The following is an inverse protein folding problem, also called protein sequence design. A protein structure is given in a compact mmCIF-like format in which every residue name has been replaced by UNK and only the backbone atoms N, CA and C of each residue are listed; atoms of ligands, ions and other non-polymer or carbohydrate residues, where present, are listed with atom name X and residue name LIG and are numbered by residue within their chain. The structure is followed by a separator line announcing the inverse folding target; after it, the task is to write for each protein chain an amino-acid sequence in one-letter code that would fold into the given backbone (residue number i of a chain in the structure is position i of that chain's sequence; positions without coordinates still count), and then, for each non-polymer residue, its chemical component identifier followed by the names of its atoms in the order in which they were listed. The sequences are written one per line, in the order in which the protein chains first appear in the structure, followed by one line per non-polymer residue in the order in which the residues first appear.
data_IF_085103438986
#
_entry.id   IF_085103438986
#
_cell.length_a   1.000
_cell.length_b   1.000
_cell.length_c   1.000
_cell.angle_alpha   90.00
_cell.angle_beta   90.00
_cell.angle_gamma   90.00
#
_symmetry.space_group_name_H-M   'P 1'
#
loop_
_entity.id
_entity.type
_entity.pdbx_description
1 polymer ?
#
# COMPACT_ATOMS: atom_id res chain seq x y z
N UNK A 1 2.09 12.36 13.97
CA UNK A 1 1.52 12.68 12.62
C UNK A 1 0.25 12.70 14.02
N UNK A 2 -0.87 13.37 13.60
CA UNK A 2 -2.17 13.82 14.62
C UNK A 2 -3.51 12.29 14.51
N UNK A 3 -2.50 11.61 13.54
CA UNK A 3 -3.29 9.92 13.92
C UNK A 3 -3.08 9.35 12.30
N UNK A 4 -3.81 8.14 12.11
CA UNK A 4 -2.93 7.03 11.09
C UNK A 4 -3.73 7.39 9.43
N UNK A 5 -4.69 8.15 9.42
CA UNK A 5 -5.61 8.55 8.35
C UNK A 5 -5.03 9.78 7.58
N UNK A 6 -4.05 9.26 6.77
CA UNK A 6 -3.54 10.35 5.29
C UNK A 6 -4.85 11.43 4.95
N UNK A 7 -5.88 10.79 5.02
CA UNK A 7 -7.22 12.09 4.02
C UNK A 7 -7.36 13.06 5.21
N UNK A 8 -7.28 12.60 6.64
CA UNK A 8 -7.97 13.56 8.06
C UNK A 8 -6.70 14.09 8.83
N UNK A 9 -5.48 13.55 8.62
CA UNK A 9 -4.28 13.81 10.01
C UNK A 9 -3.69 14.32 9.42
N UNK A 10 -2.82 15.52 10.54
CA UNK A 10 -1.83 16.28 9.69
C UNK A 10 -0.31 15.66 10.61
N UNK A 11 1.00 16.18 9.74
CA UNK A 11 1.83 15.83 9.98
C UNK A 11 2.37 17.14 11.13
N UNK A 12 2.57 16.18 12.51
CA UNK A 12 2.99 17.11 13.35
C UNK A 12 4.52 16.87 13.91
N UNK A 13 5.83 15.86 13.35
CA UNK A 13 7.46 15.93 13.24
C UNK A 13 7.77 15.53 11.95
N UNK A 14 8.36 16.06 11.82
CA UNK A 14 9.53 15.27 10.94
C UNK A 14 10.73 15.16 11.11
N UNK A 15 11.31 13.89 11.36
CA UNK A 15 12.20 13.48 11.49
C UNK A 15 13.34 12.59 10.22
N UNK A 16 14.29 12.82 10.50
CA UNK A 16 15.11 12.15 9.16
C UNK A 16 16.76 11.90 9.98
N UNK A 17 17.63 10.80 9.12
CA UNK A 17 18.59 11.00 8.77
C UNK A 17 19.28 10.96 7.91
N UNK A 18 20.96 11.42 7.38
CA UNK A 18 21.53 10.53 6.06
C UNK A 18 21.97 9.41 6.54
N UNK A 19 22.57 8.35 6.26
CA UNK A 19 23.23 6.89 6.68
C UNK A 19 24.35 7.40 4.70
N UNK A 20 25.47 7.54 5.50
CA UNK A 20 26.42 7.28 4.34
C UNK A 20 27.81 6.60 4.89
N UNK A 21 28.01 5.68 4.16
CA UNK A 21 29.18 4.55 4.26
C UNK A 21 29.16 4.15 5.46
N UNK A 22 27.92 3.67 5.86
CA UNK A 22 27.20 3.19 6.95
C UNK A 22 27.57 3.33 8.49
N UNK A 23 27.40 4.63 8.79
CA UNK A 23 27.06 5.75 9.81
C UNK A 23 26.12 7.09 9.20
N UNK A 24 25.60 7.59 10.70
CA UNK A 24 24.47 8.46 10.36
C UNK A 24 25.81 9.56 10.32
N UNK A 25 25.33 10.82 8.89
CA UNK A 25 26.35 11.30 8.79
C UNK A 25 25.66 12.74 8.97
N UNK A 26 24.02 12.96 8.99
CA UNK A 26 23.19 14.05 9.28
C UNK A 26 22.29 14.05 10.30
N UNK A 27 21.64 14.90 10.72
CA UNK A 27 20.16 14.55 11.34
C UNK A 27 19.56 16.05 10.87
N UNK A 28 18.06 15.81 10.77
CA UNK A 28 17.06 16.38 10.50
C UNK A 28 15.88 16.28 11.16
N UNK A 29 15.52 17.46 11.69
CA UNK A 29 14.13 17.05 12.68
C UNK A 29 13.84 18.62 12.82
N UNK A 30 12.27 18.81 12.49
CA UNK A 30 11.33 19.93 13.07
C UNK A 30 10.11 19.56 13.13
N UNK A 31 9.42 20.16 13.68
CA UNK A 31 8.15 20.23 14.28
C UNK A 31 7.35 20.70 12.80
N UNK A 32 6.24 20.51 13.19
CA UNK A 32 5.28 20.82 12.04
C UNK A 32 3.79 21.25 12.88
N UNK A 33 3.60 22.67 12.57
CA UNK A 33 1.85 23.04 13.09
C UNK A 33 0.92 22.37 12.19
N UNK A 34 0.07 21.11 13.00
CA UNK A 34 -1.06 20.90 12.18
C UNK A 34 -2.22 21.81 11.83
N UNK A 35 -2.14 23.05 12.57
CA UNK A 35 -3.71 23.94 12.88
C UNK A 35 -4.63 23.69 13.55
N UNK A 36 -4.36 22.69 14.13
CA UNK A 36 -5.73 21.99 15.16
C UNK A 36 -4.93 21.64 16.40
N UNK A 37 -5.72 21.57 17.92
CA UNK A 37 -5.03 20.56 18.89
C UNK A 37 -4.74 19.33 18.42
N UNK A 38 -4.15 18.45 19.41
CA UNK A 38 -3.72 17.41 19.31
C UNK A 38 -4.51 16.43 20.60
N UNK A 39 -5.29 15.41 20.46
CA UNK A 39 -5.61 14.56 21.23
C UNK A 39 -4.74 14.51 22.42
N UNK A 40 -5.68 13.51 23.74
CA UNK A 40 -4.91 13.73 24.86
C UNK A 40 -4.39 12.24 24.35
N UNK A 41 -5.05 11.06 23.80
CA UNK A 41 -4.25 9.96 22.78
C UNK A 41 -2.57 10.01 22.17
N UNK A 42 -2.95 11.01 21.54
CA UNK A 42 -1.59 11.49 20.23
C UNK A 42 -0.60 11.80 21.40
N UNK A 43 -1.17 13.16 22.47
CA UNK A 43 0.09 13.16 22.85
C UNK A 43 0.58 12.40 24.35
N UNK A 44 -0.08 11.60 24.74
CA UNK A 44 0.30 10.62 25.46
C UNK A 44 1.20 9.19 24.78
N UNK A 45 0.99 8.83 23.33
CA UNK A 45 2.01 8.38 22.01
C UNK A 45 2.95 8.89 21.92
N UNK A 46 2.54 10.51 21.47
CA UNK A 46 4.21 11.12 21.19
C UNK A 46 4.97 11.97 22.10
N UNK A 47 4.73 12.15 22.93
CA UNK A 47 5.47 12.99 24.04
C UNK A 47 5.00 14.61 23.77
N UNK A 48 4.24 14.75 22.40
CA UNK A 48 4.48 15.85 21.30
C UNK A 48 3.42 16.58 22.17
N UNK A 49 3.45 18.30 22.34
CA UNK A 49 2.09 19.15 23.08
C UNK A 49 1.57 20.00 22.11
N UNK A 50 0.58 21.07 22.00
CA UNK A 50 0.52 21.82 21.47
C UNK A 50 1.00 22.94 21.71
N UNK A 51 2.13 23.05 22.63
CA UNK A 51 2.58 24.36 23.25
C UNK A 51 4.07 24.14 22.67
N UNK A 52 4.38 22.98 22.50
CA UNK A 52 5.84 22.58 21.80
C UNK A 52 5.43 22.73 19.82
N UNK A 53 4.37 22.53 19.08
CA UNK A 53 4.21 23.10 18.19
C UNK A 53 3.23 24.57 17.85
N UNK A 54 3.12 25.19 18.83
CA UNK A 54 2.66 26.72 18.68
C UNK A 54 3.13 27.71 18.04
N UNK A 55 4.99 27.66 17.99
CA UNK A 55 5.93 28.60 17.13
C UNK A 55 6.10 27.48 16.32
N UNK A 56 5.53 26.13 16.17
CA UNK A 56 6.39 25.66 14.93
C UNK A 56 6.01 25.74 13.46
N UNK A 57 6.66 25.67 12.65
CA UNK A 57 6.72 25.93 11.10
C UNK A 57 5.51 25.40 10.57
N UNK A 58 5.04 26.01 9.07
CA UNK A 58 3.84 25.53 8.42
C UNK A 58 4.30 24.41 7.63
N UNK A 59 3.36 23.60 7.26
CA UNK A 59 3.46 21.82 6.39
C UNK A 59 4.78 22.65 4.97
N UNK A 60 4.23 23.41 4.74
CA UNK A 60 5.00 24.23 3.67
C UNK A 60 6.03 24.15 3.72
N UNK A 61 6.71 25.02 5.20
CA UNK A 61 8.09 25.32 5.40
C UNK A 61 9.15 23.81 5.91
N UNK A 62 8.27 23.26 6.27
CA UNK A 62 8.60 22.30 6.86
C UNK A 62 8.94 21.15 5.99
N UNK A 63 8.33 20.99 4.54
CA UNK A 63 8.24 20.53 3.75
C UNK A 63 9.33 20.73 3.15
N UNK A 64 9.93 21.67 2.54
CA UNK A 64 10.64 22.40 1.79
C UNK A 64 11.69 22.50 2.54
N UNK A 65 12.12 22.43 3.77
CA UNK A 65 13.52 22.13 4.76
C UNK A 65 13.64 20.92 4.90
N UNK A 66 12.50 19.89 4.51
CA UNK A 66 12.43 18.23 4.64
C UNK A 66 13.27 18.29 3.29
N UNK A 67 12.58 18.68 2.21
CA UNK A 67 12.86 18.02 1.12
C UNK A 67 14.72 18.45 1.04
N UNK A 68 14.61 19.77 0.99
CA UNK A 68 16.23 20.60 1.02
C UNK A 68 16.88 19.47 1.75
N UNK A 69 16.91 18.93 2.63
CA UNK A 69 17.97 18.13 3.18
C UNK A 69 17.67 16.66 2.69
N UNK A 70 16.83 16.06 2.51
CA UNK A 70 16.53 15.15 1.63
C UNK A 70 17.64 14.71 0.37
N UNK A 71 17.10 15.89 -0.32
CA UNK A 71 17.79 16.35 -1.92
C UNK A 71 17.27 15.16 -2.72
N UNK A 72 18.49 14.13 -3.66
CA UNK A 72 18.04 13.32 -4.34
C UNK A 72 17.85 11.91 -4.03
N UNK A 73 18.55 12.00 -2.58
CA UNK A 73 18.85 10.92 -1.87
C UNK A 73 17.56 9.84 -1.99
N UNK A 74 17.71 8.32 -2.30
CA UNK A 74 16.59 7.54 -1.69
C UNK A 74 16.31 7.51 -0.17
N UNK A 75 15.00 7.60 -0.02
CA UNK A 75 14.00 7.67 1.43
C UNK A 75 13.91 6.21 1.90
N UNK A 76 13.62 6.42 3.09
CA UNK A 76 14.02 4.87 3.83
C UNK A 76 13.51 4.90 5.06
N UNK A 77 12.25 4.21 5.44
CA UNK A 77 11.51 4.11 6.70
C UNK A 77 11.06 2.68 6.95
N UNK A 78 10.61 2.46 8.55
CA UNK A 78 9.94 1.11 8.88
C UNK A 78 8.32 0.98 8.68
N UNK A 79 7.74 0.17 7.51
CA UNK A 79 6.34 0.51 6.70
C UNK A 79 6.51 2.21 6.14
N UNK A 80 7.12 2.25 4.89
CA UNK A 80 7.92 3.14 4.29
C UNK A 80 6.56 4.03 3.68
N UNK A 81 5.37 3.10 3.44
CA UNK A 81 4.44 3.87 2.56
C UNK A 81 3.94 4.08 3.73
N UNK A 82 3.51 4.38 5.04
CA UNK A 82 3.04 5.00 5.68
C UNK A 82 3.32 6.54 5.38
N UNK A 83 4.73 6.70 6.34
CA UNK A 83 5.81 8.17 6.04
C UNK A 83 5.96 8.55 4.58
N UNK A 84 5.99 7.91 3.62
CA UNK A 84 5.78 8.16 2.28
C UNK A 84 4.17 9.13 1.72
N UNK A 85 2.99 8.37 2.11
CA UNK A 85 1.98 8.99 2.11
C UNK A 85 1.35 9.87 2.40
N UNK A 86 2.01 10.28 3.41
CA UNK A 86 1.58 11.43 4.49
C UNK A 86 2.33 13.01 3.84
N UNK A 87 3.64 12.55 3.49
CA UNK A 87 4.81 13.22 3.05
C UNK A 87 4.13 13.43 1.77
N UNK A 88 3.68 12.87 0.97
CA UNK A 88 3.49 13.18 0.02
C UNK A 88 1.93 13.61 -0.42
N UNK A 89 0.91 13.51 0.40
CA UNK A 89 -0.49 14.02 0.58
C UNK A 89 0.13 15.72 0.64
N UNK A 90 0.90 15.91 1.80
CA UNK A 90 1.55 17.39 2.12
C UNK A 90 2.28 18.17 1.12
N UNK A 91 3.08 17.20 0.26
CA UNK A 91 3.48 17.84 -0.64
C UNK A 91 2.04 18.72 -2.09
N UNK A 92 1.62 17.22 -1.86
CA UNK A 92 0.01 17.77 -3.13
C UNK A 92 -0.74 18.72 -2.69
N UNK A 93 -0.42 19.08 -1.45
CA UNK A 93 -1.79 20.16 -0.83
C UNK A 93 -0.73 21.35 -1.26
N UNK A 94 0.35 21.46 -0.80
CA UNK A 94 1.35 22.95 -1.04
C UNK A 94 1.75 22.97 -2.62
N UNK A 95 1.25 21.89 -3.46
CA UNK A 95 1.72 22.32 -4.63
C UNK A 95 3.41 21.82 -5.09
N UNK A 96 4.15 21.22 -4.38
CA UNK A 96 5.47 20.66 -4.14
C UNK A 96 5.30 19.31 -5.01
N UNK A 97 6.19 19.05 -6.27
CA UNK A 97 6.52 17.86 -6.91
C UNK A 97 7.25 17.06 -5.99
N UNK A 98 6.80 15.66 -5.60
CA UNK A 98 7.67 14.62 -4.64
C UNK A 98 7.20 13.48 -5.50
N UNK A 99 8.22 12.64 -6.12
CA UNK A 99 8.42 11.54 -6.68
C UNK A 99 9.50 10.81 -6.30
N UNK A 100 9.93 10.25 -4.70
CA UNK A 100 10.75 9.79 -4.49
C UNK A 100 11.26 8.38 -4.73
N UNK A 101 12.06 7.79 -5.08
CA UNK A 101 12.84 6.36 -4.79
C UNK A 101 12.92 6.11 -3.20
N UNK A 102 12.31 5.18 -3.00
CA UNK A 102 12.34 5.06 -1.32
C UNK A 102 12.48 2.92 -0.81
N UNK A 103 12.83 2.73 0.00
CA UNK A 103 12.85 1.40 0.50
C UNK A 103 12.79 1.36 1.91
N UNK A 104 11.70 -0.15 2.19
CA UNK A 104 10.85 -0.36 3.31
C UNK A 104 11.56 -1.22 4.10
N UNK A 105 12.01 -0.76 5.42
CA UNK A 105 12.82 -1.81 6.34
C UNK A 105 11.90 -3.23 7.05
N UNK A 106 10.53 -2.77 6.52
CA UNK A 106 9.93 -3.59 7.13
C UNK A 106 9.85 -4.77 6.10
N UNK A 107 9.74 -4.43 4.75
CA UNK A 107 9.98 -5.73 3.31
C UNK A 107 10.99 -6.39 3.92
N UNK A 108 12.41 -5.48 3.83
CA UNK A 108 13.75 -6.36 4.36
C UNK A 108 13.94 -7.39 5.95
N UNK A 109 13.18 -6.97 6.69
CA UNK A 109 12.87 -7.67 7.61
C UNK A 109 12.07 -9.22 7.27
N UNK A 110 11.12 -9.04 6.89
CA UNK A 110 9.91 -9.94 7.03
C UNK A 110 10.40 -11.01 5.68
N UNK A 111 11.64 -10.46 4.48
CA UNK A 111 12.60 -11.52 3.90
C UNK A 111 13.72 -12.20 3.62
N UNK A 112 14.46 -10.91 4.45
CA UNK A 112 16.01 -11.33 5.02
C UNK A 112 15.81 -12.17 6.78
N UNK A 113 14.86 -12.16 7.10
CA UNK A 113 14.57 -12.55 8.85
C UNK A 113 13.32 -13.25 8.45
N UNK A 114 12.64 -14.32 7.94
CA UNK A 114 11.64 -14.94 8.39
C UNK A 114 11.18 -15.74 9.22
N UNK A 115 12.15 -16.34 10.22
CA UNK A 115 11.96 -16.50 11.82
C UNK A 115 11.58 -15.85 12.59
N UNK A 116 11.52 -14.31 12.43
CA UNK A 116 10.08 -13.28 13.11
C UNK A 116 9.26 -14.10 12.93
N UNK A 117 8.49 -13.77 13.97
CA UNK A 117 6.80 -13.68 14.19
C UNK A 117 6.16 -12.34 14.06
N UNK A 118 6.84 -11.35 14.06
CA UNK A 118 6.20 -9.98 14.20
C UNK A 118 7.19 -9.24 13.69
N UNK A 119 7.04 -8.20 13.31
CA UNK A 119 8.22 -7.08 12.53
C UNK A 119 8.17 -5.63 12.70
N UNK A 120 7.91 -5.53 14.19
CA UNK A 120 7.52 -3.98 14.81
C UNK A 120 9.35 -3.56 14.99
N UNK A 121 8.97 -1.80 14.24
CA UNK A 121 10.44 -1.66 14.74
C UNK A 121 11.27 -2.11 15.77
N UNK A 122 11.08 -2.11 17.62
CA UNK A 122 11.73 -2.52 18.38
C UNK A 122 11.59 -4.07 18.07
N UNK A 123 10.69 -5.12 17.75
CA UNK A 123 11.38 -6.25 17.60
C UNK A 123 12.62 -6.43 16.67
N UNK A 124 12.49 -6.02 15.58
CA UNK A 124 13.52 -6.17 14.45
C UNK A 124 14.83 -5.35 15.22
N UNK A 125 14.78 -4.27 15.85
CA UNK A 125 15.80 -3.41 16.29
C UNK A 125 16.38 -4.48 17.30
N UNK A 126 15.91 -5.13 18.28
CA UNK A 126 16.35 -6.47 19.21
C UNK A 126 17.23 -7.53 18.88
N UNK A 127 16.17 -8.34 17.35
CA UNK A 127 16.62 -9.13 17.26
C UNK A 127 18.05 -8.71 16.44
N UNK A 128 18.37 -7.77 15.76
CA UNK A 128 19.68 -7.31 15.16
C UNK A 128 20.57 -6.79 16.09
N UNK A 129 20.29 -6.91 17.46
CA UNK A 129 20.91 -6.33 18.69
C UNK A 129 21.41 -4.58 18.47
N UNK A 130 20.79 -3.90 18.00
CA UNK A 130 20.91 -2.30 17.97
C UNK A 130 20.66 -1.64 19.25
N UNK A 131 21.37 -0.91 19.86
CA UNK A 131 21.31 -0.16 21.02
C UNK A 131 19.85 0.45 21.32
N UNK A 132 19.08 0.55 22.40
CA UNK A 132 18.12 0.76 22.40
C UNK A 132 17.71 2.08 22.21
N UNK A 133 16.59 2.73 22.32
CA UNK A 133 16.22 3.89 21.32
C UNK A 133 14.53 4.35 22.02
N UNK A 134 14.22 5.64 21.81
CA UNK A 134 13.09 5.74 22.60
C UNK A 134 11.98 5.81 21.34
N UNK A 135 10.66 5.33 21.69
CA UNK A 135 9.74 5.66 20.65
C UNK A 135 9.21 7.02 20.56
N UNK A 136 8.49 6.52 19.52
CA UNK A 136 7.71 7.47 19.19
C UNK A 136 7.75 9.21 19.17
N UNK A 137 9.65 9.25 18.66
CA UNK A 137 9.88 10.24 18.03
C UNK A 137 10.29 10.24 16.83
N UNK A 138 9.88 11.11 15.78
CA UNK A 138 10.41 10.88 14.66
C UNK A 138 11.84 10.62 14.01
N UNK A 139 12.96 11.30 14.93
CA UNK A 139 14.67 11.75 14.91
C UNK A 139 14.46 10.52 15.48
N UNK A 140 14.29 9.92 16.84
CA UNK A 140 14.82 8.85 17.05
C UNK A 140 14.08 7.34 16.44
N UNK A 141 13.72 7.22 16.06
CA UNK A 141 12.66 6.20 15.30
C UNK A 141 13.66 6.19 13.81
N UNK A 142 14.44 6.81 13.17
CA UNK A 142 14.50 7.38 11.84
C UNK A 142 16.38 6.50 12.06
N UNK A 143 16.76 6.52 13.68
CA UNK A 143 18.18 6.44 13.98
C UNK A 143 18.09 4.69 13.61
N UNK A 144 17.30 3.99 14.24
CA UNK A 144 17.07 2.58 14.42
C UNK A 144 17.08 1.56 12.44
N UNK A 145 16.28 2.57 11.96
CA UNK A 145 15.92 2.15 10.63
C UNK A 145 17.28 2.58 10.01
N UNK A 146 17.76 3.45 10.16
CA UNK A 146 19.49 3.46 9.34
C UNK A 146 20.34 2.43 10.02
N UNK A 147 20.25 2.25 11.17
CA UNK A 147 21.51 0.97 11.48
C UNK A 147 20.59 -0.70 10.93
N UNK A 148 18.98 -0.60 10.84
CA UNK A 148 18.78 -1.66 10.18
C UNK A 148 18.71 -2.20 9.03
N UNK A 149 19.11 -0.57 7.83
CA UNK A 149 19.92 -0.62 6.40
C UNK A 149 21.15 -0.96 6.83
N UNK A 150 22.01 -0.61 7.17
CA UNK A 150 23.40 -0.83 7.57
C UNK A 150 23.52 -3.01 7.42
N UNK A 151 23.08 -3.37 8.53
CA UNK A 151 22.66 -5.01 8.88
C UNK A 151 21.83 -5.42 7.28
N UNK A 152 20.82 -4.93 6.97
CA UNK A 152 20.40 -5.22 5.61
C UNK A 152 21.11 -5.58 4.27
N UNK A 153 21.95 -4.50 4.03
CA UNK A 153 22.51 -4.20 2.93
C UNK A 153 24.30 -5.47 3.43
N UNK A 154 24.42 -5.40 4.34
CA UNK A 154 25.83 -6.44 4.97
C UNK A 154 25.24 -7.63 4.24
N UNK A 155 23.60 -8.18 4.72
CA UNK A 155 23.10 -9.42 4.25
C UNK A 155 22.63 -9.35 2.96
N UNK A 156 22.57 -8.29 2.32
CA UNK A 156 21.76 -8.51 0.77
C UNK A 156 24.06 -8.90 -0.13
N UNK A 157 24.41 -7.96 0.51
CA UNK A 157 26.17 -7.88 -0.45
C UNK A 157 26.61 -9.31 0.07
N UNK A 158 26.74 -10.19 0.70
CA UNK A 158 26.31 -11.66 1.51
C UNK A 158 25.69 -12.48 -0.01
N UNK A 159 24.87 -12.05 -0.81
CA UNK A 159 23.89 -12.57 -1.49
C UNK A 159 24.24 -11.70 -2.79
N UNK A 160 25.68 -11.06 -2.92
CA UNK A 160 25.73 -10.93 -4.21
C UNK A 160 24.77 -9.22 -4.80
N UNK A 161 24.33 -8.87 -3.73
CA UNK A 161 23.09 -7.67 -4.23
C UNK A 161 23.95 -6.47 -4.04
N UNK A 162 24.71 -5.83 -5.24
CA UNK A 162 25.73 -4.61 -4.74
C UNK A 162 25.00 -3.29 -5.15
N UNK A 163 24.11 -3.31 -6.05
CA UNK A 163 22.97 -2.29 -6.71
C UNK A 163 21.64 -2.41 -5.85
N UNK A 164 21.43 -1.30 -6.09
CA UNK A 164 19.77 -0.96 -5.40
C UNK A 164 18.46 -1.77 -6.24
N UNK A 165 18.81 -1.70 -7.63
CA UNK A 165 18.11 -1.70 -9.04
C UNK A 165 18.13 -2.85 -8.58
N UNK A 166 18.92 -4.30 -8.00
CA UNK A 166 18.76 -5.35 -7.74
C UNK A 166 18.09 -5.94 -6.65
N UNK A 167 17.74 -5.03 -5.51
CA UNK A 167 16.99 -5.44 -4.41
C UNK A 167 15.87 -6.15 -4.49
N UNK A 168 15.04 -5.83 -5.65
CA UNK A 168 12.97 -6.04 -5.57
C UNK A 168 13.48 -7.59 -6.27
N UNK A 169 14.13 -7.75 -7.04
CA UNK A 169 14.55 -9.00 -7.41
C UNK A 169 14.63 -10.21 -6.68
N UNK A 170 15.85 -9.85 -5.82
CA UNK A 170 16.79 -10.61 -4.85
C UNK A 170 15.08 -10.61 -4.13
N UNK A 171 14.51 -9.66 -3.12
CA UNK A 171 13.12 -9.61 -2.46
C UNK A 171 12.21 -10.67 -2.48
N UNK A 172 12.12 -10.28 -3.84
CA UNK A 172 11.08 -11.34 -4.73
C UNK A 172 11.56 -13.09 -4.90
N UNK A 173 12.87 -12.99 -4.84
CA UNK A 173 13.43 -14.32 -4.54
C UNK A 173 13.29 -15.27 -3.23
N UNK A 174 13.98 -14.23 -2.29
CA UNK A 174 14.03 -14.67 -0.90
C UNK A 174 12.30 -14.56 0.06
N UNK A 175 11.66 -14.38 -0.66
CA UNK A 175 10.18 -14.07 -0.37
C UNK A 175 9.38 -15.73 0.16
N UNK A 176 9.46 -16.16 0.92
CA UNK A 176 9.27 -17.48 1.74
C UNK A 176 7.96 -17.98 0.83
N UNK A 177 8.00 -18.89 0.49
CA UNK A 177 6.73 -19.86 -0.12
C UNK A 177 5.53 -19.79 1.00
N UNK A 178 4.97 -18.83 0.73
CA UNK A 178 3.51 -18.89 1.99
C UNK A 178 3.57 -17.82 3.36
N UNK A 179 5.27 -16.85 2.87
CA UNK A 179 4.84 -15.54 3.67
C UNK A 179 3.35 -14.97 3.89
N UNK A 180 2.98 -14.62 4.53
CA UNK A 180 1.39 -14.03 4.79
C UNK A 180 1.63 -12.72 4.29
N UNK A 181 0.95 -12.56 3.14
CA UNK A 181 0.48 -11.29 2.35
C UNK A 181 -0.52 -10.95 3.64
N UNK A 182 -1.04 -10.11 4.56
CA UNK A 182 -2.14 -9.56 4.49
C UNK A 182 -2.17 -8.30 3.32
N UNK A 183 -3.26 -9.18 2.70
CA UNK A 183 -3.48 -8.83 1.67
C UNK A 183 -5.12 -9.67 1.57
N UNK A 184 -5.78 -8.67 1.63
CA UNK A 184 -7.19 -9.00 1.59
C UNK A 184 -7.16 -9.68 0.45
N UNK A 185 -7.95 -10.56 0.34
CA UNK A 185 -8.52 -11.71 -1.25
C UNK A 185 -8.91 -10.41 -2.38
N UNK A 186 -8.44 -10.40 -3.31
CA UNK A 186 -9.13 -9.54 -4.70
C UNK A 186 -10.15 -10.00 -5.38
N UNK A 187 -11.56 -9.69 -5.76
CA UNK A 187 -12.13 -9.93 -6.60
C UNK A 187 -11.74 -10.25 -7.79
N UNK A 188 -12.40 -11.34 -8.61
CA UNK A 188 -11.83 -11.85 -9.98
C UNK A 188 -13.40 -12.54 -10.29
N UNK A 189 -13.38 -11.77 -11.71
CA UNK A 189 -14.40 -12.93 -12.74
C UNK A 189 -13.74 -13.66 -13.30
N UNK A 190 -14.29 -15.42 -13.32
CA UNK A 190 -14.27 -16.20 -13.80
C UNK A 190 -15.19 -16.90 -14.82
N UNK A 191 -15.15 -16.79 -16.28
CA UNK A 191 -15.76 -17.10 -16.85
C UNK A 191 -15.89 -18.60 -17.88
N UNK A 192 -16.83 -19.34 -17.48
CA UNK A 192 -16.29 -21.16 -18.43
C UNK A 192 -16.61 -20.85 -20.07
N UNK A 193 -15.51 -20.75 -20.76
CA UNK A 193 -15.75 -20.81 -22.39
C UNK A 193 -16.31 -22.00 -22.98
N UNK A 194 -15.86 -23.25 -22.16
CA UNK A 194 -16.17 -24.67 -22.66
C UNK A 194 -15.97 -25.89 -21.73
N UNK A 195 -16.35 -26.83 -22.05
CA UNK A 195 -16.18 -27.97 -21.00
C UNK A 195 -14.78 -28.11 -19.97
N UNK A 196 -13.72 -27.74 -20.59
CA UNK A 196 -12.78 -27.86 -19.82
C UNK A 196 -12.66 -26.57 -18.74
N UNK A 197 -13.16 -25.52 -19.22
CA UNK A 197 -12.90 -24.38 -18.37
C UNK A 197 -14.07 -24.70 -17.47
N UNK A 198 -15.16 -25.07 -17.87
CA UNK A 198 -16.31 -25.67 -16.13
C UNK A 198 -15.57 -26.10 -15.47
N UNK A 199 -15.12 -27.19 -15.98
CA UNK A 199 -14.23 -28.87 -15.11
C UNK A 199 -13.20 -27.81 -14.13
N UNK A 200 -12.42 -27.11 -14.86
CA UNK A 200 -11.49 -26.47 -13.93
C UNK A 200 -11.95 -25.32 -13.12
N UNK A 201 -13.34 -24.48 -13.47
CA UNK A 201 -13.88 -23.89 -12.39
C UNK A 201 -14.23 -24.56 -11.18
N UNK A 202 -15.07 -25.69 -11.59
CA UNK A 202 -15.58 -26.52 -10.36
C UNK A 202 -14.03 -26.60 -9.50
N UNK A 203 -12.99 -27.41 -10.08
CA UNK A 203 -11.87 -27.73 -9.18
C UNK A 203 -11.51 -26.17 -8.68
N UNK A 204 -11.41 -25.46 -8.74
CA UNK A 204 -10.83 -24.20 -8.36
C UNK A 204 -12.12 -23.70 -7.06
N UNK A 205 -13.36 -23.85 -7.17
CA UNK A 205 -14.01 -23.78 -6.00
C UNK A 205 -14.11 -24.80 -5.30
N UNK A 206 -14.02 -25.76 -5.26
CA UNK A 206 -13.89 -27.33 -4.79
C UNK A 206 -12.47 -26.41 -3.76
N UNK A 207 -11.40 -26.17 -4.66
CA UNK A 207 -10.14 -25.79 -3.95
C UNK A 207 -10.14 -24.90 -2.91
N UNK A 208 -10.98 -24.00 -3.40
CA UNK A 208 -11.18 -22.79 -2.28
C UNK A 208 -11.91 -22.82 -1.38
N UNK A 209 -12.47 -23.69 -1.43
CA UNK A 209 -13.28 -24.48 0.25
C UNK A 209 -12.87 -24.75 0.58
N UNK A 210 -12.11 -26.14 0.58
CA UNK A 210 -11.67 -27.19 1.01
C UNK A 210 -10.39 -27.28 1.82
N UNK A 211 -9.20 -26.40 0.40
CA UNK A 211 -7.94 -26.64 0.92
C UNK A 211 -7.63 -25.11 1.44
N UNK A 212 -7.78 -24.06 0.78
CA UNK A 212 -7.75 -22.46 0.79
C UNK A 212 -8.92 -21.72 1.72
N UNK A 213 -9.76 -22.23 2.14
CA UNK A 213 -10.75 -21.61 2.98
C UNK A 213 -9.98 -20.64 4.00
N UNK A 214 -10.45 -19.61 4.27
CA UNK A 214 -9.81 -18.68 5.13
C UNK A 214 -11.10 -17.41 5.71
N UNK A 215 -11.87 -17.78 6.39
CA UNK A 215 -12.83 -16.70 6.73
C UNK A 215 -13.99 -17.08 5.55
N UNK A 216 -13.54 -16.79 4.22
CA UNK A 216 -14.07 -16.72 2.94
C UNK A 216 -13.13 -17.66 1.81
N UNK A 217 -13.68 -18.24 0.72
CA UNK A 217 -13.16 -19.16 -0.26
C UNK A 217 -11.73 -18.20 -0.82
N UNK A 218 -11.02 -18.48 -1.39
CA UNK A 218 -9.54 -17.96 -1.33
C UNK A 218 -9.12 -18.60 -2.58
N UNK A 219 -9.04 -18.38 -3.71
CA UNK A 219 -8.13 -18.73 -4.83
C UNK A 219 -6.78 -18.07 -5.00
N UNK A 220 -5.68 -19.01 -4.38
CA UNK A 220 -4.39 -18.75 -5.44
C UNK A 220 -4.41 -18.66 -6.56
N UNK A 221 -3.90 -17.45 -7.02
CA UNK A 221 -3.35 -16.72 -8.68
C UNK A 221 -2.25 -18.32 -8.94
N UNK A 222 -1.18 -19.02 -8.09
CA UNK A 222 -0.78 -20.00 -9.23
C UNK A 222 -2.03 -21.39 -8.98
N UNK A 223 -2.81 -21.36 -8.23
CA UNK A 223 -4.04 -22.60 -8.61
C UNK A 223 -4.77 -21.88 -9.94
N UNK A 224 -4.92 -20.90 -9.95
CA UNK A 224 -5.84 -20.00 -11.14
C UNK A 224 -5.02 -20.24 -12.51
N UNK A 225 -3.63 -20.05 -12.57
CA UNK A 225 -2.52 -20.10 -13.58
C UNK A 225 -2.89 -21.86 -14.22
N UNK A 226 -2.79 -22.70 -12.95
CA UNK A 226 -2.67 -24.16 -13.12
C UNK A 226 -4.04 -24.29 -13.67
N UNK A 227 -5.04 -23.34 -13.61
CA UNK A 227 -6.46 -23.94 -14.19
C UNK A 227 -6.97 -22.99 -14.82
N UNK A 228 -5.81 -22.35 -15.74
CA UNK A 228 -6.74 -21.32 -16.49
C UNK A 228 -7.00 -21.88 -17.64
N UNK A 229 -6.74 -22.94 -18.38
CA UNK A 229 -7.55 -23.50 -19.74
C UNK A 229 -9.14 -23.55 -19.77
N UNK A 230 -9.37 -22.86 -20.74
CA UNK A 230 -10.33 -23.06 -21.19
C UNK A 230 -12.05 -21.68 -20.13
N UNK A 231 -11.05 -20.99 -19.29
CA UNK A 231 -11.12 -20.05 -18.79
C UNK A 231 -10.91 -18.28 -19.47
N UNK A 232 -12.34 -17.41 -19.00
CA UNK A 232 -11.86 -16.35 -19.31
C UNK A 232 -11.60 -15.25 -18.17
N UNK A 233 -11.32 -14.56 -18.17
CA UNK A 233 -10.56 -14.17 -16.55
C UNK A 233 -10.88 -12.46 -16.75
N UNK A 234 -11.80 -11.85 -15.91
CA UNK A 234 -11.75 -10.63 -15.55
C UNK A 234 -11.55 -9.65 -14.67
N UNK A 235 -10.74 -8.77 -14.66
CA UNK A 235 -10.14 -7.58 -13.93
C UNK A 235 -11.07 -7.02 -12.25
N UNK A 236 -13.09 -7.31 -12.47
CA UNK A 236 -13.90 -7.84 -11.50
C UNK A 236 -13.99 -5.95 -10.79
N UNK A 237 -15.08 -5.85 -9.74
CA UNK A 237 -14.74 -4.55 -9.69
C UNK A 237 -13.96 -3.80 -9.03
N UNK A 238 -14.42 -2.89 -7.72
CA UNK A 238 -13.28 -2.06 -6.65
C UNK A 238 -12.70 -2.67 -5.74
N UNK A 239 -13.19 -3.86 -5.70
CA UNK A 239 -12.55 -4.75 -4.95
C UNK A 239 -11.65 -5.52 -5.40
N UNK A 240 -11.32 -5.94 -7.14
CA UNK A 240 -10.06 -6.49 -7.98
C UNK A 240 -9.26 -5.72 -7.93
N UNK A 241 -8.19 -6.70 -7.99
CA UNK A 241 -6.76 -6.06 -8.02
C UNK A 241 -6.17 -4.78 -8.83
N UNK A 242 -6.61 -5.00 -10.28
CA UNK A 242 -6.49 -3.91 -11.24
C UNK A 242 -7.16 -2.34 -10.55
N UNK A 243 -8.21 -2.10 -10.08
CA UNK A 243 -9.04 -1.09 -9.42
C UNK A 243 -8.77 -0.72 -8.38
N UNK A 244 -7.95 -1.48 -7.17
CA UNK A 244 -7.17 -0.97 -6.29
C UNK A 244 -5.62 -0.96 -6.44
N UNK A 245 -5.24 -1.06 -7.56
CA UNK A 245 -3.82 -0.53 -7.62
C UNK A 245 -4.17 1.11 -8.58
N UNK A 246 -4.98 1.25 -8.91
CA UNK A 246 -5.18 2.63 -9.43
C UNK A 246 -5.89 3.10 -7.90
N UNK A 247 -6.49 2.80 -7.17
CA UNK A 247 -6.90 3.83 -5.99
C UNK A 247 -5.58 4.08 -5.40
N UNK A 248 -4.81 3.18 -5.46
CA UNK A 248 -3.74 3.23 -4.68
C UNK A 248 -2.26 4.16 -5.75
N UNK A 249 -2.46 4.54 -6.63
CA UNK A 249 -1.94 5.44 -6.98
C UNK A 249 -0.85 4.71 -7.97
N UNK A 250 -0.81 2.97 -8.45
CA UNK A 250 0.39 3.03 -8.63
C UNK A 250 0.89 3.28 -10.18
N UNK A 251 2.17 3.43 -10.46
CA UNK A 251 2.16 3.53 -11.82
C UNK A 251 2.45 3.11 -12.88
N UNK A 252 2.23 3.69 -13.87
CA UNK A 252 1.56 2.94 -15.56
C UNK A 252 2.34 1.69 -15.44
N UNK A 253 3.30 1.34 -15.52
CA UNK A 253 4.05 -0.25 -15.66
C UNK A 253 3.16 -1.04 -14.93
N UNK A 254 2.88 -0.67 -13.20
CA UNK A 254 2.81 -1.55 -12.69
C UNK A 254 0.89 -1.89 -12.86
N UNK A 255 0.51 -0.97 -13.52
CA UNK A 255 -0.86 -0.91 -14.11
C UNK A 255 -1.23 -1.88 -15.07
N UNK A 256 -0.31 -1.54 -15.91
CA UNK A 256 -0.33 -2.80 -17.46
C UNK A 256 0.31 -4.07 -16.46
N UNK A 257 1.21 -4.10 -16.11
CA UNK A 257 1.62 -5.38 -15.76
C UNK A 257 0.18 -5.93 -14.80
N UNK A 258 -0.48 -5.58 -14.14
CA UNK A 258 -1.49 -6.16 -13.32
C UNK A 258 -2.85 -6.25 -14.41
N UNK A 259 -3.08 -5.58 -15.31
CA UNK A 259 -3.94 -5.27 -16.34
C UNK A 259 -3.95 -6.74 -17.45
N UNK A 260 -2.57 -7.31 -17.37
CA UNK A 260 -2.08 -8.10 -18.83
C UNK A 260 -1.88 -9.24 -18.00
N UNK A 261 -2.92 -9.67 -16.76
CA UNK A 261 -3.29 -10.73 -16.35
C UNK A 261 -4.77 -11.51 -16.65
N UNK A 262 -5.21 -10.16 -17.09
CA UNK A 262 -6.75 -10.69 -17.37
C UNK A 262 -6.91 -10.81 -18.82
N UNK A 263 -8.01 -11.55 -18.91
CA UNK A 263 -8.24 -11.50 -19.97
C UNK A 263 -9.23 -10.22 -20.85
N UNK A 264 -10.27 -9.55 -20.19
CA UNK A 264 -10.57 -8.55 -20.33
C UNK A 264 -11.00 -7.62 -18.80
N UNK A 265 -11.16 -6.47 -19.01
CA UNK A 265 -11.46 -5.32 -18.10
C UNK A 265 -12.34 -4.67 -17.80
N UNK A 266 -12.84 -4.48 -16.71
CA UNK A 266 -14.46 -4.02 -16.13
C UNK A 266 -14.57 -2.71 -15.63
N UNK A 267 -15.16 -1.87 -16.16
CA UNK A 267 -15.67 -0.58 -15.47
C UNK A 267 -17.05 -0.92 -15.10
N UNK A 268 -17.92 -0.08 -13.67
CA UNK A 268 -18.91 0.41 -13.74
C UNK A 268 -19.60 1.44 -13.34
N UNK A 269 -20.46 1.53 -13.05
CA UNK A 269 -21.64 3.06 -12.74
C UNK A 269 -20.84 3.53 -12.02
N UNK A 270 -20.61 4.87 -11.65
CA UNK A 270 -20.23 5.83 -10.54
C UNK A 270 -20.95 5.52 -9.69
N UNK A 271 -22.00 5.31 -9.43
CA UNK A 271 -22.98 4.51 -7.91
C UNK A 271 -22.65 3.83 -7.17
N UNK A 272 -22.21 2.61 -7.99
CA UNK A 272 -21.59 1.45 -7.39
C UNK A 272 -20.06 2.14 -6.14
N UNK A 273 -19.64 2.92 -6.80
CA UNK A 273 -18.00 3.61 -6.13
C UNK A 273 -18.40 4.87 -5.63
N UNK A 274 -19.71 5.46 -5.23
CA UNK A 274 -19.93 6.62 -4.31
C UNK A 274 -19.41 7.01 -3.06
N UNK A 275 -19.16 5.52 -2.49
CA UNK A 275 -18.84 5.26 -1.25
C UNK A 275 -17.30 5.83 -1.02
N UNK A 276 -16.74 5.76 -1.93
CA UNK A 276 -15.36 6.34 -2.02
C UNK A 276 -15.21 7.71 -1.97
N UNK A 277 -16.39 8.55 -2.42
CA UNK A 277 -16.41 10.04 -1.84
C UNK A 277 -16.74 10.02 -0.60
N UNK A 278 -17.42 9.44 -0.28
CA UNK A 278 -18.21 9.25 1.26
C UNK A 278 -17.13 9.14 1.92
N UNK A 279 -16.42 8.38 1.86
CA UNK A 279 -15.18 7.85 2.63
C UNK A 279 -14.01 8.69 2.99
N UNK A 280 -13.81 9.59 2.03
CA UNK A 280 -12.71 10.60 1.48
C UNK A 280 -11.98 10.01 0.63
N UNK A 281 -12.24 8.60 0.24
CA UNK A 281 -10.71 8.18 -0.66
C UNK A 281 -10.63 8.81 -1.37
N UNK A 282 -11.76 9.60 -2.45
CA UNK A 282 -11.80 10.36 -3.61
C UNK A 282 -12.49 11.29 -3.27
N UNK A 283 -12.20 12.78 -4.28
CA UNK A 283 -12.58 13.95 -3.87
C UNK A 283 -14.04 14.03 -4.67
N UNK A 284 -14.35 13.29 -5.33
CA UNK A 284 -15.96 13.49 -5.80
C UNK A 284 -16.18 12.60 -7.72
N UNK A 285 -17.19 12.78 -8.43
CA UNK A 285 -17.55 12.04 -9.48
C UNK A 285 -16.47 11.98 -10.12
N UNK A 286 -15.41 12.84 -10.54
CA UNK A 286 -14.70 13.39 -11.04
C UNK A 286 -13.89 12.18 -11.33
N UNK A 287 -13.14 12.08 -10.05
CA UNK A 287 -12.30 11.27 -9.58
C UNK A 287 -12.60 9.91 -10.04
N UNK A 288 -13.87 9.40 -9.83
CA UNK A 288 -14.47 8.04 -10.62
C UNK A 288 -14.32 7.76 -11.80
N UNK A 289 -14.19 9.38 -12.48
CA UNK A 289 -14.51 8.97 -13.82
C UNK A 289 -13.31 8.59 -13.99
N UNK A 290 -12.25 9.14 -13.46
CA UNK A 290 -10.64 9.39 -13.90
C UNK A 290 -10.32 7.37 -13.69
N UNK A 291 -10.84 7.05 -12.51
CA UNK A 291 -10.88 5.37 -12.24
C UNK A 291 -11.03 4.26 -13.34
N UNK A 292 -12.56 4.97 -14.22
CA UNK A 292 -13.38 4.32 -15.23
C UNK A 292 -11.90 4.80 -16.54
N UNK A 293 -11.64 5.83 -17.09
CA UNK A 293 -10.96 6.18 -17.91
C UNK A 293 -9.32 5.43 -18.08
N UNK A 294 -9.06 5.49 -16.95
CA UNK A 294 -7.82 4.68 -16.85
C UNK A 294 -7.86 3.49 -17.26
N UNK A 295 -8.85 2.58 -16.63
CA UNK A 295 -9.40 1.17 -16.98
C UNK A 295 -9.42 1.02 -18.61
N UNK A 296 -10.43 2.00 -18.95
CA UNK A 296 -10.11 2.01 -21.01
C UNK A 296 -9.02 2.31 -21.23
N UNK A 297 -7.93 3.29 -21.06
CA UNK A 297 -6.42 3.37 -21.58
C UNK A 297 -5.98 2.41 -21.79
N UNK A 298 -6.17 1.36 -20.09
CA UNK A 298 -5.38 0.29 -20.15
C UNK A 298 -5.85 -1.27 -21.23
N UNK A 299 -7.41 -0.84 -20.99
CA UNK A 299 -7.63 -1.55 -22.15
C UNK A 299 -7.28 -1.69 -23.94
N UNK A 300 -7.44 -0.13 -24.38
CA UNK A 300 -7.07 0.32 -25.42
C UNK A 300 -5.38 -0.17 -25.55
N UNK A 301 -4.26 0.29 -24.86
CA UNK A 301 -3.24 -0.22 -25.11
C UNK A 301 -2.67 -1.45 -24.82
N UNK A 302 -3.53 -2.39 -24.24
CA UNK A 302 -3.23 -3.69 -23.98
C UNK A 302 -3.94 -4.59 -25.15
N UNK A 303 -4.59 -4.16 -25.84
CA UNK A 303 -5.79 -4.64 -27.15
C UNK A 303 -6.47 -5.25 -26.39
N UNK A 304 -7.35 -5.02 -24.84
CA UNK A 304 -8.30 -5.93 -24.18
C UNK A 304 -9.37 -5.56 -24.36
N UNK A 305 -10.46 -6.27 -24.57
CA UNK A 305 -12.22 -6.10 -24.13
C UNK A 305 -12.22 -4.84 -22.80
N UNK A 306 -13.24 -4.05 -22.73
CA UNK A 306 -13.12 -3.24 -21.50
C UNK A 306 -14.98 -3.73 -21.64
N UNK A 307 -15.46 -4.29 -20.43
CA UNK A 307 -16.87 -4.21 -20.33
C UNK A 307 -17.11 -3.23 -19.26
N UNK A 308 -18.80 -2.76 -19.57
CA UNK A 308 -19.30 -2.20 -18.83
C UNK A 308 -19.95 -2.96 -18.05
N UNK A 309 -20.09 -3.42 -16.63
CA UNK A 309 -21.23 -4.09 -15.99
C UNK A 309 -21.43 -3.24 -14.56
N UNK A 310 -22.80 -4.02 -14.34
CA UNK A 310 -23.57 -3.46 -13.46
C UNK A 310 -23.08 -3.91 -11.72
N UNK A 311 -22.87 -4.75 -11.62
CA UNK A 311 -21.97 -5.65 -10.50
C UNK A 311 -23.41 -5.23 -9.25
N UNK A 312 -24.62 -5.99 -9.78
CA UNK A 312 -25.85 -6.09 -9.82
C UNK A 312 -26.14 -6.88 -8.35
N UNK A 313 -26.22 -6.45 -6.78
CA UNK A 313 -26.27 -7.26 -5.50
C UNK A 313 -28.32 -7.40 -5.27
N UNK A 314 -28.82 -6.98 -5.51
CA UNK A 314 -29.97 -7.43 -5.62
C UNK A 314 -31.40 -7.03 -7.15
N UNK A 315 -32.01 -8.03 -6.80
CA UNK A 315 -33.29 -8.00 -7.99
C UNK A 315 -33.83 -6.91 -8.59
N UNK A 316 -34.62 -6.35 -7.22
CA UNK A 316 -35.52 -5.09 -7.35
C UNK A 316 -34.90 -4.10 -6.64
N UNK A 317 -35.37 -3.12 -7.45
CA UNK A 317 -35.04 -1.38 -7.12
C UNK A 317 -35.23 -1.42 -5.09
N UNK A 318 -36.52 -2.48 -5.20
CA UNK A 318 -37.05 -1.80 -3.51
C UNK A 318 -36.42 -3.25 -2.54
N UNK A 319 -35.65 -3.82 -3.78
CA UNK A 319 -34.61 -5.09 -2.24
C UNK A 319 -33.27 -4.34 -1.86
N UNK A 320 -33.30 -2.95 -2.17
CA UNK A 320 -32.04 -1.90 -2.22
C UNK A 320 -31.75 -1.95 -0.77
N UNK A 321 -32.54 -1.37 0.41
CA UNK A 321 -32.80 -1.78 1.72
C UNK A 321 -32.65 -2.93 2.68
N UNK A 322 -32.93 -4.04 1.97
CA UNK A 322 -32.00 -5.51 2.68
C UNK A 322 -31.05 -5.01 2.24
N UNK A 323 -30.54 -4.93 1.14
CA UNK A 323 -28.64 -4.18 1.03
C UNK A 323 -28.03 -3.97 2.53
N UNK A 324 -28.27 -2.59 2.11
CA UNK A 324 -27.95 -1.66 3.27
C UNK A 324 -28.33 -2.52 4.82
N UNK A 325 -29.13 -3.20 4.99
CA UNK A 325 -29.13 -3.55 6.35
C UNK A 325 -27.84 -5.21 6.47
N UNK A 326 -27.78 -5.57 5.33
CA UNK A 326 -26.99 -6.78 5.44
C UNK A 326 -25.18 -5.52 5.52
N UNK A 327 -24.95 -4.73 4.96
CA UNK A 327 -23.35 -4.46 5.03
C UNK A 327 -23.53 -3.10 5.78
N UNK A 328 -24.87 -3.00 6.75
CA UNK A 328 -24.79 -2.30 8.41
C UNK A 328 -23.99 -3.49 9.43
N UNK A 329 -24.50 -4.46 9.43
CA UNK A 329 -24.42 -5.45 9.76
C UNK A 329 -22.81 -6.11 9.95
N UNK A 330 -21.88 -5.54 9.01
CA UNK A 330 -20.33 -6.52 8.86
C UNK A 330 -19.15 -5.39 9.28
#
# INVERSE_FOLDING_TARGET
TTGLKVDREAITEIGAVVLKNGEIAERFQTFVNPNRRLTPEIIGLTGITDEMLRGAPKLEDALHAFLNFAGARPLAAHNAEFDISFIRAGCKKCGIPFEPTYLDSLIFAQNLLPELGKYKLDIVADHLQLPQFNHHRASDDAVPVAQMLVKFFAMLEARGVTRLQQINDEMTKLRPLGAKRNRFPKHIILIAKNKVGLKNLYQLISASNLKYFKRVPIIPKSELIAHREGLIIGSACEAGELFRAIIDHKDWNELKRIASFYDFLEIQPLCNNRFLVRDGTVNDDEDLKNFNRTVVKLGEELGKPVCATGDVHFLDPEDEVYRHILLASK
#
